data_IF_670037555833
#
_entry.id   IF_670037555833
#
_cell.length_a   1.000
_cell.length_b   1.000
_cell.length_c   1.000
_cell.angle_alpha   90.00
_cell.angle_beta   90.00
_cell.angle_gamma   90.00
#
_symmetry.space_group_name_H-M   'P 1'
#
loop_
_entity.id
_entity.type
_entity.pdbx_description
1 polymer ?
#
# COMPACT_ATOMS: atom_id res chain seq x y z
N UNK A 1 8.54 11.91 -6.88
CA UNK A 1 9.60 10.89 -6.65
C UNK A 1 10.33 10.10 -7.83
N UNK A 2 11.25 10.30 -7.42
CA UNK A 2 11.83 9.36 -9.05
C UNK A 2 12.40 8.31 -8.34
N UNK A 3 12.17 7.03 -9.47
CA UNK A 3 12.52 5.88 -9.26
C UNK A 3 14.48 5.90 -9.28
N UNK A 4 14.74 5.00 -8.84
CA UNK A 4 16.27 4.42 -8.95
C UNK A 4 16.14 3.72 -10.31
N UNK A 5 15.61 3.39 -10.99
CA UNK A 5 15.69 2.78 -12.59
C UNK A 5 15.37 4.47 -13.60
N UNK A 6 15.63 6.28 -12.93
CA UNK A 6 15.34 7.47 -13.49
C UNK A 6 13.53 7.71 -14.06
N UNK A 7 12.91 6.43 -13.60
CA UNK A 7 12.22 7.10 -14.18
C UNK A 7 10.93 7.29 -12.92
N UNK A 8 9.33 8.18 -13.23
CA UNK A 8 8.91 8.95 -12.13
C UNK A 8 7.84 7.66 -11.67
N UNK A 9 8.10 7.74 -10.64
CA UNK A 9 7.22 7.13 -9.45
C UNK A 9 5.78 7.55 -9.41
N UNK A 10 4.63 6.72 -9.69
CA UNK A 10 2.92 7.07 -9.02
C UNK A 10 2.61 6.54 -8.12
N UNK A 11 2.20 7.51 -6.92
CA UNK A 11 1.68 7.34 -5.83
C UNK A 11 0.14 6.67 -6.28
N UNK A 12 -0.11 5.64 -5.22
CA UNK A 12 -1.23 4.98 -5.57
C UNK A 12 -1.87 4.71 -3.99
N UNK A 13 -3.08 4.30 -3.69
CA UNK A 13 -3.76 3.60 -2.69
C UNK A 13 -4.96 2.61 -2.58
N UNK A 14 -5.03 2.07 -2.03
CA UNK A 14 -5.97 0.86 -2.06
C UNK A 14 -6.92 0.94 -0.67
N UNK A 15 -8.32 0.70 -1.03
CA UNK A 15 -8.89 1.14 0.43
C UNK A 15 -9.73 -0.69 0.49
N UNK A 16 -10.05 -0.74 1.22
CA UNK A 16 -10.42 -2.00 2.34
C UNK A 16 -11.71 -1.34 3.20
N UNK A 17 -12.99 -0.99 2.84
CA UNK A 17 -13.98 -0.64 4.18
C UNK A 17 -14.69 -2.02 5.11
N UNK A 18 -14.24 -2.95 4.48
CA UNK A 18 -14.96 -4.14 5.26
C UNK A 18 -13.64 -4.36 6.19
N UNK A 19 -12.66 -4.03 5.99
CA UNK A 19 -11.39 -4.22 6.95
C UNK A 19 -10.84 -3.11 7.86
N UNK A 20 -11.62 -1.53 7.38
CA UNK A 20 -11.28 -0.39 7.61
C UNK A 20 -9.77 -0.50 7.67
N UNK A 21 -9.42 -0.85 6.31
CA UNK A 21 -7.22 -0.64 6.05
C UNK A 21 -7.57 0.36 4.69
N UNK A 22 -6.56 1.22 5.03
CA UNK A 22 -6.21 2.36 3.70
C UNK A 22 -4.66 1.73 3.85
N UNK A 23 -4.08 1.41 2.44
CA UNK A 23 -2.72 0.91 1.66
C UNK A 23 -2.39 2.12 1.22
N UNK A 24 -1.39 2.64 1.13
CA UNK A 24 -0.87 3.59 0.45
C UNK A 24 0.39 3.26 -0.47
N UNK A 25 0.75 3.79 -1.45
CA UNK A 25 2.03 2.78 -1.82
C UNK A 25 2.73 3.64 -3.45
N UNK A 26 3.53 4.01 -3.38
CA UNK A 26 4.53 4.69 -4.64
C UNK A 26 4.99 3.50 -5.49
N UNK A 27 4.53 3.76 -6.95
CA UNK A 27 4.64 2.34 -7.65
C UNK A 27 5.72 3.25 -8.82
N UNK A 28 6.63 2.31 -9.47
CA UNK A 28 7.56 2.79 -10.53
C UNK A 28 7.05 1.61 -11.74
N UNK A 29 6.22 2.37 -12.55
CA UNK A 29 5.10 1.12 -13.79
C UNK A 29 6.53 0.76 -14.31
N UNK A 30 7.85 1.30 -14.77
CA UNK A 30 9.17 0.86 -16.00
C UNK A 30 9.78 -0.84 -15.00
N UNK A 31 10.26 -0.38 -14.00
CA UNK A 31 10.68 -1.38 -13.27
C UNK A 31 9.69 -2.50 -11.96
N UNK A 32 8.53 -2.56 -11.83
CA UNK A 32 7.70 -2.90 -11.11
C UNK A 32 8.27 -2.56 -9.67
N UNK A 33 8.74 -1.65 -9.04
CA UNK A 33 9.91 -0.77 -7.79
C UNK A 33 8.23 -0.77 -7.04
N UNK A 34 8.19 -0.80 -5.83
CA UNK A 34 7.29 -0.27 -4.96
C UNK A 34 8.19 0.34 -3.58
N UNK A 35 7.92 1.67 -3.53
CA UNK A 35 8.26 2.52 -2.58
C UNK A 35 7.24 3.10 -1.58
N UNK A 36 7.27 4.06 -0.62
CA UNK A 36 6.52 4.68 0.52
C UNK A 36 5.19 3.90 0.56
N UNK A 37 5.67 2.77 1.10
CA UNK A 37 4.73 1.31 1.32
C UNK A 37 4.18 1.93 2.62
N UNK A 38 3.31 2.09 3.01
CA UNK A 38 2.19 2.55 4.26
C UNK A 38 0.82 1.85 4.36
N UNK A 39 0.26 1.41 5.57
CA UNK A 39 -0.81 1.22 5.93
C UNK A 39 -1.53 2.04 7.17
N UNK A 40 -3.02 1.93 6.88
CA UNK A 40 -3.15 2.91 8.03
C UNK A 40 -4.69 2.38 8.26
N UNK A 41 -5.21 2.59 9.08
CA UNK A 41 -6.93 2.32 9.41
C UNK A 41 -7.70 3.58 8.30
N UNK A 42 -8.43 3.17 7.85
CA UNK A 42 -9.32 3.98 6.66
C UNK A 42 -10.60 5.05 7.92
N UNK A 43 -10.36 4.85 8.53
CA UNK A 43 -11.56 5.16 9.38
C UNK A 43 -10.55 6.81 10.82
N UNK A 44 -9.90 5.88 11.04
CA UNK A 44 -8.85 6.68 11.58
C UNK A 44 -7.48 7.58 11.16
N UNK A 45 -7.04 7.36 9.85
CA UNK A 45 -5.86 7.94 9.34
C UNK A 45 -4.84 7.48 10.34
N UNK A 46 -5.09 6.45 11.12
CA UNK A 46 -4.08 5.77 12.10
C UNK A 46 -2.75 4.87 11.24
N UNK A 47 -1.80 5.16 11.31
CA UNK A 47 -0.69 4.21 11.25
C UNK A 47 -0.88 3.08 11.97
N UNK A 48 -0.73 2.14 11.01
CA UNK A 48 -0.28 0.51 11.53
C UNK A 48 0.46 0.40 11.04
N UNK A 49 1.13 0.33 9.83
CA UNK A 49 2.34 0.10 9.25
C UNK A 49 3.13 0.47 8.73
N UNK A 50 4.36 0.31 8.08
CA UNK A 50 5.50 0.70 6.89
C UNK A 50 5.66 -0.38 6.20
N UNK A 51 6.29 -0.39 4.48
CA UNK A 51 7.08 -1.15 4.14
C UNK A 51 6.65 -2.78 3.70
N UNK A 52 7.88 -3.85 3.51
CA UNK A 52 6.82 -4.96 2.92
C UNK A 52 5.40 -5.54 3.75
N UNK A 53 5.62 -5.61 5.21
CA UNK A 53 4.68 -5.81 6.08
C UNK A 53 3.25 -5.30 6.13
N UNK A 54 3.13 -4.01 5.49
CA UNK A 54 2.19 -3.18 5.12
C UNK A 54 1.09 -3.49 4.40
N UNK A 55 2.01 -4.03 3.11
CA UNK A 55 1.59 -4.96 1.53
C UNK A 55 0.71 -5.92 2.30
N UNK A 56 1.67 -7.32 3.27
CA UNK A 56 1.93 -8.25 3.51
C UNK A 56 0.37 -8.43 3.89
N UNK A 57 0.25 -7.39 5.33
CA UNK A 57 -1.11 -7.56 6.12
C UNK A 57 -2.36 -6.99 5.27
N UNK A 58 -2.15 -5.94 4.82
CA UNK A 58 -3.51 -5.59 3.89
C UNK A 58 -3.90 -6.67 3.18
N UNK A 59 -3.06 -7.26 2.24
CA UNK A 59 -3.55 -8.47 1.03
C UNK A 59 -4.04 -9.62 2.22
N UNK A 60 -3.54 -10.15 3.65
CA UNK A 60 -3.91 -10.77 4.11
C UNK A 60 -5.55 -10.76 4.36
N UNK A 61 -5.30 -9.56 5.34
CA UNK A 61 -6.77 -9.16 6.00
C UNK A 61 -7.62 -9.19 4.50
N UNK A 62 -7.35 -8.28 3.50
CA UNK A 62 -8.77 -8.51 2.45
C UNK A 62 -8.79 -9.54 1.73
N UNK A 63 -8.01 -10.66 1.90
CA UNK A 63 -8.35 -11.94 1.11
C UNK A 63 -9.21 -12.88 2.21
N UNK A 64 -9.10 -13.01 3.77
CA UNK A 64 -9.68 -13.33 5.03
C UNK A 64 -10.94 -13.33 4.87
N UNK A 65 -11.59 -12.11 4.34
CA UNK A 65 -12.86 -11.68 4.07
C UNK A 65 -13.58 -11.77 3.30
N UNK A 66 -13.13 -12.76 1.56
CA UNK A 66 -13.56 -13.18 0.65
C UNK A 66 -13.68 -14.48 0.40
N UNK A 67 -12.97 -14.97 1.27
CA UNK A 67 -13.43 -16.82 1.73
C UNK A 67 -14.47 -17.13 2.86
#
# INVERSE_FOLDING_TARGET
MQCSCGREMTERFSVSKKCNLRWEYSFCKSCGRIDADYLYSYDKTQFIERGYSARLNYRDMTRKIDN
#
